data_IF_161008482004
#
_entry.id   IF_161008482004
#
_cell.length_a   1.000
_cell.length_b   1.000
_cell.length_c   1.000
_cell.angle_alpha   90.00
_cell.angle_beta   90.00
_cell.angle_gamma   90.00
#
_symmetry.space_group_name_H-M   'P 1'
#
loop_
_entity.id
_entity.type
_entity.pdbx_description
1 polymer ?
#
# COMPACT_ATOMS: atom_id res chain seq x y z
N UNK A 1 5.76 -10.79 -23.43
CA UNK A 1 4.72 -12.05 -22.42
C UNK A 1 5.28 -10.44 -21.47
N UNK A 2 3.77 -10.23 -21.31
CA UNK A 2 3.94 -9.18 -19.82
C UNK A 2 3.76 -10.11 -18.76
N UNK A 3 4.07 -9.47 -17.94
CA UNK A 3 4.30 -10.15 -16.52
C UNK A 3 2.64 -10.53 -15.85
N UNK A 4 2.07 -11.41 -15.34
CA UNK A 4 1.02 -11.57 -14.91
C UNK A 4 0.65 -11.45 -13.29
N UNK A 5 2.02 -11.41 -12.40
CA UNK A 5 2.35 -11.22 -11.02
C UNK A 5 3.74 -10.48 -10.81
N UNK A 6 3.76 -9.12 -9.63
CA UNK A 6 5.40 -8.93 -9.43
C UNK A 6 5.11 -8.64 -7.95
N UNK A 7 5.84 -9.51 -7.45
CA UNK A 7 6.28 -9.59 -5.66
C UNK A 7 7.56 -8.86 -5.37
N UNK A 8 7.59 -8.04 -4.67
CA UNK A 8 9.23 -6.82 -4.41
C UNK A 8 8.84 -6.67 -3.01
N UNK A 9 10.49 -6.63 -2.30
CA UNK A 9 10.96 -6.09 -1.03
C UNK A 9 11.53 -4.65 -1.48
N UNK A 10 11.14 -3.49 -0.54
CA UNK A 10 11.39 -2.37 -0.55
C UNK A 10 12.17 -1.89 0.71
N UNK A 11 13.32 -1.41 0.58
CA UNK A 11 13.56 -0.82 1.80
C UNK A 11 14.48 0.44 1.80
N UNK A 12 13.70 1.62 2.29
CA UNK A 12 13.69 2.78 2.96
C UNK A 12 15.54 3.22 3.23
N UNK A 13 16.01 4.45 3.11
CA UNK A 13 17.08 4.65 3.44
C UNK A 13 17.06 4.96 5.35
N UNK A 14 15.78 5.04 5.61
CA UNK A 14 15.77 4.95 6.90
C UNK A 14 15.53 3.89 7.16
N UNK A 15 15.34 2.66 7.13
CA UNK A 15 14.59 1.43 7.22
C UNK A 15 13.52 0.81 7.66
N UNK A 16 12.84 1.50 6.77
CA UNK A 16 10.84 0.96 6.46
C UNK A 16 11.20 -0.33 5.84
N UNK A 17 10.65 -1.06 5.85
CA UNK A 17 10.50 -2.55 4.81
C UNK A 17 8.72 -2.67 4.36
N UNK A 18 8.92 -2.01 3.49
CA UNK A 18 7.79 -2.43 2.06
C UNK A 18 7.51 -3.60 1.80
N UNK A 19 6.66 -4.55 1.58
CA UNK A 19 6.23 -5.65 1.14
C UNK A 19 5.04 -4.86 -0.33
N UNK A 20 5.59 -5.01 -1.55
CA UNK A 20 4.39 -5.05 -2.59
C UNK A 20 4.36 -6.46 -3.33
N UNK A 21 2.69 -6.78 -3.39
CA UNK A 21 2.23 -7.56 -4.38
C UNK A 21 0.87 -7.00 -5.76
N UNK A 22 1.34 -7.39 -6.51
CA UNK A 22 0.55 -6.78 -7.40
C UNK A 22 0.10 -8.05 -8.34
N UNK A 23 -1.18 -8.36 -8.80
CA UNK A 23 -1.02 -9.17 -9.69
C UNK A 23 -2.66 -9.22 -10.19
N UNK A 24 -2.85 -9.22 -11.21
CA UNK A 24 -4.27 -9.48 -12.42
C UNK A 24 -4.92 -10.85 -12.62
N UNK A 25 -4.18 -12.21 -12.45
CA UNK A 25 -3.81 -13.67 -12.63
C UNK A 25 -4.23 -14.55 -11.42
N UNK A 26 -4.10 -13.91 -10.02
CA UNK A 26 -3.83 -14.76 -8.65
C UNK A 26 -5.69 -14.63 -8.47
N UNK A 27 -6.09 -15.53 -7.80
CA UNK A 27 -7.10 -15.80 -7.16
C UNK A 27 -6.60 -15.25 -5.30
N UNK A 28 -7.45 -14.00 -5.04
CA UNK A 28 -7.28 -13.49 -3.84
C UNK A 28 -8.41 -13.58 -3.13
N UNK A 29 -8.69 -13.84 -1.51
CA UNK A 29 -9.94 -13.56 -0.74
C UNK A 29 -9.37 -12.87 0.06
N UNK A 30 -10.26 -11.29 -0.40
CA UNK A 30 -10.09 -9.68 0.26
C UNK A 30 -11.25 -9.14 -0.21
N UNK A 31 -11.88 -8.03 0.91
CA UNK A 31 -12.42 -7.05 0.48
C UNK A 31 -12.75 -6.15 -0.53
N UNK A 32 -11.35 -5.78 -1.25
CA UNK A 32 -10.59 -4.11 -1.87
C UNK A 32 -10.13 -4.94 -2.51
N UNK A 33 -9.82 -4.04 -3.60
CA UNK A 33 -9.08 -4.33 -5.00
C UNK A 33 -8.02 -3.56 -4.32
N UNK A 34 -7.67 -2.47 -3.73
CA UNK A 34 -5.98 -2.33 -2.92
C UNK A 34 -6.00 -2.72 -1.37
N UNK A 35 -5.54 -2.84 -0.87
CA UNK A 35 -5.27 -2.98 1.04
C UNK A 35 -3.40 -2.55 0.73
N UNK A 36 -3.30 -1.65 1.92
CA UNK A 36 -2.20 -1.41 2.29
C UNK A 36 -2.49 -1.44 3.82
N UNK A 37 -1.24 -2.13 4.50
CA UNK A 37 -1.18 -2.51 5.91
C UNK A 37 0.16 -1.08 6.18
N UNK A 38 -0.04 -0.90 7.33
CA UNK A 38 1.15 -0.07 8.00
C UNK A 38 1.22 -0.15 9.35
N UNK A 39 2.72 -0.93 9.80
CA UNK A 39 2.82 -1.05 11.24
C UNK A 39 3.82 -0.49 12.00
N UNK A 40 3.32 0.48 12.73
CA UNK A 40 4.40 1.32 13.22
C UNK A 40 4.48 0.78 15.17
N UNK A 41 5.50 1.93 16.03
CA UNK A 41 5.71 1.33 17.03
C UNK A 41 4.43 1.65 18.12
N UNK A 42 3.79 2.25 17.41
CA UNK A 42 2.78 2.43 18.34
C UNK A 42 1.36 2.08 17.69
N UNK A 43 0.75 1.83 16.64
CA UNK A 43 0.16 0.89 16.29
C UNK A 43 0.28 0.42 14.79
N UNK A 44 -1.39 0.15 14.12
CA UNK A 44 -1.25 -0.32 12.36
C UNK A 44 -2.48 0.88 12.10
N UNK A 45 -2.41 0.70 10.87
CA UNK A 45 -3.83 0.88 10.21
C UNK A 45 -3.53 -0.11 8.75
N UNK A 46 -4.55 -0.05 8.41
CA UNK A 46 -5.36 -0.97 7.35
C UNK A 46 -6.45 0.15 6.76
N UNK A 47 -6.08 0.24 5.37
CA UNK A 47 -6.31 1.58 4.51
C UNK A 47 -6.68 0.34 3.30
N UNK A 48 -8.16 0.76 2.64
CA UNK A 48 -8.34 -0.05 1.45
C UNK A 48 -8.73 1.50 0.48
N UNK A 49 -9.67 0.95 -0.46
CA UNK A 49 -10.08 2.13 -1.37
C UNK A 49 -11.02 3.41 -0.47
N UNK A 50 -11.74 2.69 0.38
CA UNK A 50 -13.54 2.66 0.44
C UNK A 50 -13.57 2.72 2.72
N UNK A 51 -12.34 2.38 2.88
CA UNK A 51 -12.27 1.88 4.51
C UNK A 51 -10.97 2.22 4.86
N UNK A 52 -11.04 2.41 6.03
CA UNK A 52 -9.52 2.91 6.69
C UNK A 52 -10.12 2.37 8.17
N UNK A 53 -9.14 1.32 8.86
CA UNK A 53 -9.13 1.19 9.97
C UNK A 53 -7.70 1.33 10.37
N UNK A 54 -7.61 1.56 12.11
CA UNK A 54 -6.20 1.62 13.02
C UNK A 54 -7.01 0.79 14.08
N UNK A 55 -5.56 0.24 14.82
CA UNK A 55 -5.51 0.04 16.17
C UNK A 55 -4.64 0.53 16.66
N UNK A 56 -4.40 1.03 17.81
CA UNK A 56 -3.69 1.27 18.96
C UNK A 56 -2.82 0.48 19.97
N UNK A 57 -1.68 0.32 20.28
CA UNK A 57 -0.47 -0.26 20.33
C UNK A 57 -1.33 -0.74 22.26
N UNK A 58 -1.93 0.20 22.71
CA UNK A 58 -2.64 -0.14 24.01
C UNK A 58 -3.68 -1.10 23.89
N UNK A 59 -4.65 -0.79 22.59
CA UNK A 59 -6.19 -1.54 22.15
C UNK A 59 -5.36 -2.93 21.41
N UNK A 60 -4.14 -3.45 21.15
CA UNK A 60 -4.28 -4.36 20.60
C UNK A 60 -4.05 -5.50 22.03
N UNK A 61 -4.86 -6.46 21.28
CA UNK A 61 -4.66 -7.99 21.65
C UNK A 61 -3.49 -8.47 22.16
N UNK A 62 -3.15 -8.86 22.93
CA UNK A 62 -1.98 -9.89 23.58
C UNK A 62 -1.85 -11.52 22.93
N UNK A 63 -2.16 -12.04 21.65
CA UNK A 63 -1.68 -13.77 22.30
C UNK A 63 -1.48 -14.37 22.78
N UNK A 64 -1.59 -15.25 23.66
CA UNK A 64 -1.28 -16.21 23.85
C UNK A 64 -1.44 -17.61 23.46
N UNK A 65 -0.17 -17.84 22.90
CA UNK A 65 -0.34 -19.32 22.22
C UNK A 65 -0.22 -20.36 23.31
N UNK A 66 -1.39 -21.42 22.76
CA UNK A 66 -1.82 -22.59 23.02
C UNK A 66 -1.95 -23.40 22.21
N UNK A 67 -1.52 -24.50 21.86
CA UNK A 67 -1.70 -25.30 20.64
C UNK A 67 -2.91 -26.38 21.24
N UNK A 68 -3.29 -26.89 22.27
CA UNK A 68 -4.37 -27.29 22.72
C UNK A 68 -5.48 -26.40 22.57
N UNK A 69 -5.66 -25.84 22.42
CA UNK A 69 -7.26 -24.94 22.48
C UNK A 69 -7.21 -23.54 21.18
N UNK A 70 -8.26 -23.87 20.36
CA UNK A 70 -8.45 -22.32 19.71
C UNK A 70 -8.34 -20.88 20.70
N UNK A 71 -7.49 -20.35 19.70
CA UNK A 71 -7.14 -18.88 20.24
C UNK A 71 -8.38 -18.00 20.81
N UNK A 72 -8.46 -17.62 22.06
CA UNK A 72 -9.59 -17.05 22.31
C UNK A 72 -10.01 -15.35 21.70
N UNK A 73 -8.75 -15.09 20.96
CA UNK A 73 -8.32 -13.88 20.77
C UNK A 73 -9.56 -13.54 19.02
N UNK A 74 -10.20 -12.52 19.29
CA UNK A 74 -10.76 -11.77 18.01
C UNK A 74 -9.62 -10.96 17.60
N UNK A 75 -9.04 -11.26 16.09
CA UNK A 75 -8.09 -10.20 15.53
C UNK A 75 -8.98 -9.38 15.15
N UNK A 76 -10.42 -9.63 14.79
CA UNK A 76 -11.13 -8.18 14.52
C UNK A 76 -11.60 -6.88 15.65
N UNK A 77 -11.59 -7.63 16.68
CA UNK A 77 -11.75 -6.81 17.87
C UNK A 77 -11.15 -5.25 18.05
N UNK A 78 -11.09 -4.58 18.25
CA UNK A 78 -10.50 -3.37 18.83
C UNK A 78 -10.12 -2.50 17.66
N UNK A 79 -10.66 -2.91 16.55
CA UNK A 79 -10.41 -1.61 15.12
C UNK A 79 -11.12 -0.52 15.09
N UNK A 80 -10.75 0.58 15.16
CA UNK A 80 -11.36 1.79 14.99
C UNK A 80 -11.55 1.98 13.10
N UNK A 81 -12.64 2.34 12.75
CA UNK A 81 -12.88 2.53 11.80
C UNK A 81 -12.61 4.26 11.83
N UNK A 82 -12.01 4.54 10.87
CA UNK A 82 -11.66 6.21 10.53
C UNK A 82 -12.16 6.16 9.05
N UNK A 83 -12.65 7.61 9.16
CA UNK A 83 -13.30 7.92 7.58
C UNK A 83 -12.34 7.89 6.88
N UNK A 84 -12.16 7.48 5.83
CA UNK A 84 -11.74 8.17 4.58
C UNK A 84 -11.89 8.92 4.13
N UNK A 85 -13.05 9.84 4.48
CA UNK A 85 -13.69 10.67 3.19
C UNK A 85 -13.84 10.14 2.22
N UNK A 86 -14.72 11.39 1.05
CA UNK A 86 -15.15 10.76 -0.20
C UNK A 86 -14.02 10.03 -1.50
N UNK A 87 -14.91 9.13 -1.76
CA UNK A 87 -14.04 8.31 -2.26
C UNK A 87 -14.29 8.93 -3.86
N UNK A 88 -13.23 9.64 -4.26
CA UNK A 88 -13.89 9.94 -5.61
C UNK A 88 -13.53 8.94 -7.03
N UNK A 89 -13.47 9.22 -8.30
CA UNK A 89 -12.59 8.99 -9.24
C UNK A 89 -11.31 9.05 -10.16
N UNK A 90 -10.21 8.51 -9.10
CA UNK A 90 -8.96 8.69 -9.14
C UNK A 90 -8.67 9.14 -10.39
N UNK A 91 -9.38 8.75 -11.98
CA UNK A 91 -9.12 9.44 -13.21
C UNK A 91 -9.32 10.69 -13.07
N UNK A 92 -10.78 10.64 -12.51
CA UNK A 92 -11.63 12.22 -12.93
C UNK A 92 -10.79 13.65 -12.44
N UNK A 93 -10.17 13.21 -11.29
CA UNK A 93 -9.62 14.10 -10.00
C UNK A 93 -8.26 14.59 -10.82
N UNK A 94 -7.44 13.42 -11.38
CA UNK A 94 -6.31 13.85 -12.05
C UNK A 94 -6.62 14.46 -13.11
N UNK A 95 -7.15 14.41 -14.17
CA UNK A 95 -7.86 15.01 -15.23
C UNK A 95 -8.24 16.62 -14.64
N UNK A 96 -8.79 16.59 -13.75
CA UNK A 96 -9.20 17.87 -13.52
C UNK A 96 -8.32 19.13 -12.75
N UNK A 97 -7.65 18.40 -12.03
CA UNK A 97 -6.32 18.88 -11.69
C UNK A 97 -5.33 19.19 -12.76
N UNK A 98 -4.74 18.23 -13.46
CA UNK A 98 -4.12 18.79 -14.72
C UNK A 98 -4.75 19.72 -15.39
N UNK A 99 -6.02 20.13 -15.96
CA UNK A 99 -6.73 21.05 -16.43
C UNK A 99 -7.08 22.43 -16.02
N UNK A 100 -6.80 22.17 -14.48
CA UNK A 100 -6.91 23.62 -13.72
C UNK A 100 -4.96 23.90 -13.71
N UNK A 101 -4.29 23.24 -13.64
CA UNK A 101 -3.13 23.13 -13.67
C UNK A 101 -2.31 24.66 -15.14
N UNK A 102 -2.65 23.57 -16.29
CA UNK A 102 -2.86 24.26 -17.82
C UNK A 102 -3.60 25.86 -17.78
N UNK A 103 -4.60 25.87 -17.27
CA UNK A 103 -5.71 27.26 -17.20
C UNK A 103 -5.54 28.17 -16.21
N UNK A 104 -5.16 27.35 -15.07
CA UNK A 104 -5.00 28.42 -13.72
C UNK A 104 -4.01 28.70 -13.35
N UNK A 105 -2.77 27.89 -14.00
CA UNK A 105 -1.53 27.80 -13.09
C UNK A 105 -0.86 27.31 -12.20
N UNK A 106 -2.36 26.58 -11.59
CA UNK A 106 -1.98 25.78 -10.68
C UNK A 106 -1.12 24.39 -10.47
N UNK A 107 -0.58 24.63 -8.66
CA UNK A 107 0.39 23.32 -8.80
C UNK A 107 -0.56 21.67 -9.41
N UNK A 108 0.35 21.05 -9.70
CA UNK A 108 0.20 20.01 -10.04
C UNK A 108 1.27 19.02 -9.40
N UNK A 109 0.88 18.19 -8.50
CA UNK A 109 1.85 17.53 -8.38
C UNK A 109 2.46 16.16 -8.61
N UNK A 110 1.67 15.96 -9.63
CA UNK A 110 2.65 14.64 -10.74
C UNK A 110 2.87 14.72 -11.74
N UNK A 111 3.82 15.17 -11.31
CA UNK A 111 5.17 16.47 -12.84
C UNK A 111 5.43 15.27 -13.76
N UNK A 112 6.11 14.91 -14.68
CA UNK A 112 6.81 14.21 -15.53
C UNK A 112 8.20 13.37 -14.64
N UNK A 113 8.79 14.12 -14.13
CA UNK A 113 9.64 14.00 -13.59
C UNK A 113 9.42 12.80 -12.16
N UNK A 114 8.07 12.78 -11.07
CA UNK A 114 7.75 12.04 -10.57
C UNK A 114 7.00 10.55 -11.62
N UNK A 115 6.82 10.80 -12.63
CA UNK A 115 6.63 9.67 -13.40
C UNK A 115 7.49 8.93 -13.97
N UNK A 116 8.82 9.29 -14.08
CA UNK A 116 10.10 8.91 -14.59
C UNK A 116 10.66 8.45 -13.40
N UNK A 117 10.84 8.97 -12.07
CA UNK A 117 11.05 7.75 -10.91
C UNK A 117 9.93 6.76 -11.00
N UNK A 118 8.63 6.32 -11.01
CA UNK A 118 8.00 5.62 -11.04
C UNK A 118 8.35 4.50 -12.41
N UNK A 119 9.05 4.64 -13.56
CA UNK A 119 9.31 4.26 -15.04
C UNK A 119 10.72 3.29 -14.00
N UNK A 120 11.50 4.12 -13.47
CA UNK A 120 13.27 3.84 -13.08
C UNK A 120 13.09 2.83 -11.97
N UNK A 121 11.70 3.31 -11.44
CA UNK A 121 11.98 1.93 -9.96
C UNK A 121 11.32 0.37 -10.83
N UNK A 122 10.35 0.55 -11.68
CA UNK A 122 9.96 -0.52 -12.19
C UNK A 122 11.34 -1.55 -12.98
N UNK A 123 12.00 -0.47 -13.48
CA UNK A 123 13.64 -1.02 -14.14
C UNK A 123 14.20 -1.54 -13.04
N UNK A 124 14.61 -1.00 -12.18
CA UNK A 124 15.07 -1.64 -11.27
C UNK A 124 14.72 -2.87 -10.71
N UNK A 125 13.61 -2.68 -10.29
CA UNK A 125 13.09 -4.24 -9.83
C UNK A 125 13.37 -5.09 -10.79
N UNK A 126 12.72 -5.32 -12.19
CA UNK A 126 13.77 -6.25 -13.21
C UNK A 126 14.83 -6.21 -12.77
N UNK A 127 15.86 -5.41 -12.93
CA UNK A 127 17.14 -5.13 -12.72
C UNK A 127 17.66 -6.64 -11.63
N UNK A 128 17.19 -6.00 -10.34
CA UNK A 128 16.58 -6.79 -8.79
C UNK A 128 16.43 -8.52 -9.47
N UNK A 129 15.68 -8.32 -10.00
CA UNK A 129 14.91 -9.69 -10.44
C UNK A 129 15.73 -10.83 -11.34
N UNK A 130 16.39 -10.15 -12.08
CA UNK A 130 17.31 -10.65 -12.98
C UNK A 130 18.65 -11.25 -12.36
N UNK A 131 19.26 -10.41 -11.41
CA UNK A 131 20.57 -10.36 -11.04
C UNK A 131 20.18 -11.21 -9.48
N UNK A 132 18.67 -11.61 -8.88
CA UNK A 132 19.46 -12.07 -7.58
C UNK A 132 19.33 -11.00 -6.81
N UNK A 133 19.78 -9.86 -6.84
CA UNK A 133 19.85 -9.13 -5.92
C UNK A 133 19.72 -8.01 -5.67
N UNK A 134 19.67 -7.09 -3.82
CA UNK A 134 19.08 -5.66 -4.03
C UNK A 134 19.73 -4.53 -5.09
N UNK A 135 19.08 -3.87 -5.32
CA UNK A 135 19.45 -2.90 -6.45
C UNK A 135 19.25 -1.72 -5.82
N UNK A 136 20.13 -0.51 -5.60
CA UNK A 136 19.96 0.76 -4.73
C UNK A 136 19.22 1.66 -6.60
N UNK A 137 17.92 2.19 -5.87
CA UNK A 137 17.55 3.36 -6.00
C UNK A 137 17.64 4.30 -6.17
#
# INVERSE_FOLDING_TARGET
>A
TADDAAYALFKTKTGVVCQFNSSWDVRVRRDDLLTMQVDGTKGSAIVGLRKCWAQSLDNTPRPVWNPDVDSPIDYYANWDIVDPGPCENAFKVQWELFLKHIALDEPFPWSLREGAKGVDLAAKSWESHKSGSWIKV
#
